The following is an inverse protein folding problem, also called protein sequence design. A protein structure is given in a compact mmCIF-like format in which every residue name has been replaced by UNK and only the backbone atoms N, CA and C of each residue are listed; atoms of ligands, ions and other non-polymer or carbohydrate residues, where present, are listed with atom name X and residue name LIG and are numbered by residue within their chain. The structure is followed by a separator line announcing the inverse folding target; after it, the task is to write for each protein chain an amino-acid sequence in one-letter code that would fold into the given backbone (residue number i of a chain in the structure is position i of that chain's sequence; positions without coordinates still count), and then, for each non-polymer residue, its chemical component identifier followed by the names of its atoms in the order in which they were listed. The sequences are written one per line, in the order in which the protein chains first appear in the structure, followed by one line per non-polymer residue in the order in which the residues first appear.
data_IF_198901260285
#
_entry.id   IF_198901260285
#
_cell.length_a   1.000
_cell.length_b   1.000
_cell.length_c   1.000
_cell.angle_alpha   90.00
_cell.angle_beta   90.00
_cell.angle_gamma   90.00
#
_symmetry.space_group_name_H-M   'P 1'
#
loop_
_entity.id
_entity.type
_entity.pdbx_description
1 polymer ?
#
# COMPACT_ATOMS: atom_id res chain seq x y z
N UNK A 1 23.21 -55.66 4.57
CA UNK A 1 23.83 -54.41 4.17
C UNK A 1 22.76 -53.09 4.51
N UNK A 2 22.69 -52.62 5.25
CA UNK A 2 21.73 -51.66 5.84
C UNK A 2 22.02 -50.59 5.34
N UNK A 3 21.23 -49.89 4.59
CA UNK A 3 21.65 -48.30 3.91
C UNK A 3 20.77 -47.25 4.93
N UNK A 4 21.54 -46.96 5.95
CA UNK A 4 21.05 -45.97 6.36
C UNK A 4 20.74 -44.61 5.86
N UNK A 5 19.87 -43.92 5.65
CA UNK A 5 19.01 -42.58 5.44
C UNK A 5 19.10 -41.89 5.96
N UNK A 6 20.16 -40.78 6.44
CA UNK A 6 20.41 -39.57 7.24
C UNK A 6 19.51 -38.78 6.72
N UNK A 7 18.18 -38.99 7.55
CA UNK A 7 17.29 -37.79 7.54
C UNK A 7 17.99 -36.24 7.50
N UNK A 8 17.75 -35.65 6.72
CA UNK A 8 18.03 -34.04 6.32
C UNK A 8 17.12 -33.59 7.68
N UNK A 9 17.69 -33.35 8.66
CA UNK A 9 16.85 -32.33 9.00
C UNK A 9 16.54 -30.98 9.09
N UNK A 10 15.57 -30.74 8.24
CA UNK A 10 14.89 -29.70 8.23
C UNK A 10 15.08 -28.18 8.78
N UNK A 11 16.24 -27.59 8.37
CA UNK A 11 16.76 -26.53 9.40
C UNK A 11 15.53 -25.61 9.70
N UNK A 12 15.30 -25.37 10.73
CA UNK A 12 13.80 -24.40 11.04
C UNK A 12 14.34 -22.77 10.19
N UNK A 13 13.11 -22.28 9.09
CA UNK A 13 13.39 -20.96 8.41
C UNK A 13 13.09 -20.32 9.60
N UNK A 14 14.07 -19.03 9.67
CA UNK A 14 14.17 -17.97 10.22
C UNK A 14 13.04 -16.34 9.69
N UNK A 15 12.52 -15.84 10.74
CA UNK A 15 11.65 -14.62 9.83
C UNK A 15 12.73 -13.53 10.17
N UNK A 16 12.95 -12.36 9.32
CA UNK A 16 13.61 -11.43 8.64
C UNK A 16 12.70 -10.55 8.93
N UNK A 17 13.68 -9.05 8.83
CA UNK A 17 13.08 -8.07 8.40
C UNK A 17 14.30 -7.62 7.40
N UNK A 18 14.17 -7.11 6.54
CA UNK A 18 15.01 -6.40 5.37
C UNK A 18 14.59 -5.00 4.94
N UNK A 19 15.50 -4.25 5.82
CA UNK A 19 15.52 -2.79 6.19
C UNK A 19 16.06 -2.49 4.82
N UNK A 20 15.53 -1.05 3.94
CA UNK A 20 15.58 -0.11 2.82
C UNK A 20 15.89 1.04 2.50
N UNK A 21 16.02 1.64 1.75
CA UNK A 21 16.15 3.19 1.67
C UNK A 21 14.93 3.07 1.19
N UNK A 22 14.21 4.18 1.61
CA UNK A 22 12.94 4.64 0.99
C UNK A 22 13.44 4.71 -0.78
N UNK A 23 12.60 4.57 -1.60
CA UNK A 23 12.81 5.15 -3.01
C UNK A 23 12.74 7.00 -3.30
N UNK A 24 13.71 6.64 -3.88
CA UNK A 24 13.72 8.03 -4.21
C UNK A 24 12.28 8.61 -5.44
N UNK A 25 12.13 9.77 -5.30
CA UNK A 25 10.47 9.73 -6.59
C UNK A 25 9.38 8.93 -6.24
N UNK A 26 8.65 9.18 -7.32
CA UNK A 26 6.90 8.01 -6.91
C UNK A 26 6.93 7.07 -7.06
N UNK A 27 8.23 6.70 -7.10
CA UNK A 27 8.08 4.90 -7.34
C UNK A 27 7.85 3.80 -6.21
N UNK A 28 6.96 2.85 -6.05
CA UNK A 28 6.68 2.15 -5.11
C UNK A 28 7.33 1.45 -4.56
N UNK A 29 8.24 0.78 -5.13
CA UNK A 29 9.26 -0.03 -5.51
C UNK A 29 10.62 -0.13 -3.67
N UNK A 30 10.76 -0.38 -2.88
CA UNK A 30 11.46 -0.33 -2.00
C UNK A 30 13.33 -0.03 -2.66
N UNK A 31 13.67 1.16 -2.03
CA UNK A 31 15.42 1.41 -2.50
C UNK A 31 16.16 -0.23 -1.85
N UNK A 32 17.82 0.62 -2.36
CA UNK A 32 18.54 -0.51 -1.88
C UNK A 32 18.64 -1.14 -0.66
N UNK A 33 19.11 -2.39 -0.52
CA UNK A 33 19.43 -2.72 0.92
C UNK A 33 20.29 -2.21 1.96
N UNK A 34 19.60 -1.63 2.76
CA UNK A 34 20.62 -1.25 3.78
C UNK A 34 21.17 -2.66 4.75
N UNK A 35 20.13 -3.35 5.51
CA UNK A 35 20.79 -4.15 6.28
C UNK A 35 19.37 -5.30 6.53
N UNK A 36 19.93 -6.64 6.88
CA UNK A 36 18.82 -7.72 7.42
C UNK A 36 18.67 -7.48 8.64
N UNK A 37 17.31 -7.35 9.73
CA UNK A 37 17.21 -8.10 10.75
C UNK A 37 16.63 -9.19 10.92
N UNK A 38 17.71 -9.92 11.15
CA UNK A 38 17.51 -11.43 11.50
C UNK A 38 16.79 -11.59 12.99
N UNK A 39 16.01 -12.68 12.62
CA UNK A 39 15.26 -12.62 14.39
C UNK A 39 15.47 -14.13 14.79
N UNK A 40 16.42 -14.20 16.34
CA UNK A 40 16.70 -14.83 17.09
C UNK A 40 15.86 -16.07 17.21
N UNK A 41 14.65 -15.66 17.58
CA UNK A 41 13.74 -16.17 17.35
C UNK A 41 12.52 -16.05 16.40
N UNK A 42 11.49 -17.01 15.97
CA UNK A 42 10.62 -16.40 15.33
C UNK A 42 9.23 -15.89 15.68
N UNK A 43 8.84 -14.83 15.45
CA UNK A 43 7.35 -14.15 16.15
C UNK A 43 6.72 -15.70 16.83
N UNK A 44 6.14 -15.33 18.22
CA UNK A 44 5.16 -16.10 18.56
C UNK A 44 3.79 -16.03 18.42
N UNK A 45 3.19 -14.72 17.97
CA UNK A 45 2.50 -13.98 17.43
C UNK A 45 2.67 -13.03 16.08
N UNK A 46 2.12 -12.72 15.50
CA UNK A 46 1.97 -12.57 14.46
C UNK A 46 0.35 -12.20 13.94
N UNK A 47 -0.01 -10.72 14.13
CA UNK A 47 -1.79 -10.13 13.60
C UNK A 47 -1.33 -9.35 12.23
N UNK A 48 -2.45 -9.65 11.56
CA UNK A 48 -2.77 -9.15 10.43
C UNK A 48 -4.47 -8.17 10.13
N UNK A 49 -4.23 -7.06 10.34
CA UNK A 49 -5.31 -6.63 9.88
C UNK A 49 -5.52 -5.44 8.76
N UNK A 50 -6.50 -5.73 7.77
CA UNK A 50 -6.98 -4.65 6.93
C UNK A 50 -8.32 -4.29 6.98
N UNK A 51 -8.28 -3.43 6.79
CA UNK A 51 -10.21 -2.80 6.82
C UNK A 51 -10.63 -2.10 5.47
N UNK A 52 -11.72 -2.53 5.02
CA UNK A 52 -12.73 -1.78 3.69
C UNK A 52 -13.41 -0.67 4.55
N UNK A 53 -13.12 0.14 3.70
CA UNK A 53 -13.96 1.52 3.52
C UNK A 53 -15.16 1.55 2.99
N UNK A 54 -16.68 1.49 3.88
CA UNK A 54 -17.98 1.47 3.35
C UNK A 54 -18.62 2.80 3.57
N UNK A 55 -19.35 3.76 2.57
CA UNK A 55 -19.87 4.63 2.98
C UNK A 55 -21.81 4.44 2.63
N UNK A 56 -22.51 4.38 3.56
CA UNK A 56 -23.86 4.61 3.65
C UNK A 56 -24.55 6.02 2.95
N UNK A 57 -24.71 5.77 1.90
CA UNK A 57 -25.28 7.11 1.06
C UNK A 57 -27.19 7.14 1.71
N UNK A 58 -27.93 8.13 2.61
CA UNK A 58 -28.90 7.78 2.65
C UNK A 58 -29.99 8.36 1.60
N UNK A 59 -30.59 7.73 1.10
CA UNK A 59 -31.90 7.94 0.11
C UNK A 59 -33.20 8.16 0.60
N UNK A 60 -33.68 9.63 0.71
CA UNK A 60 -35.09 9.90 1.53
C UNK A 60 -36.28 9.08 0.72
N UNK A 61 -36.17 8.44 -0.46
CA UNK A 61 -36.70 7.65 -1.05
C UNK A 61 -37.25 5.82 -1.23
N UNK A 62 -35.98 5.36 -0.16
CA UNK A 62 -36.23 3.90 0.11
C UNK A 62 -36.59 3.32 1.04
N UNK A 63 -37.69 2.51 1.65
CA UNK A 63 -38.19 2.06 2.82
C UNK A 63 -37.32 1.10 3.19
N UNK A 64 -36.28 0.48 2.46
CA UNK A 64 -35.67 -0.10 2.71
C UNK A 64 -33.46 -0.03 2.45
N UNK A 65 -33.43 0.60 3.32
CA UNK A 65 -32.23 0.83 3.77
C UNK A 65 -30.88 1.27 2.78
N UNK A 66 -30.24 2.37 2.89
CA UNK A 66 -29.21 2.58 1.60
C UNK A 66 -28.46 1.62 1.61
N UNK A 67 -28.32 1.10 0.06
CA UNK A 67 -27.07 0.60 -0.40
C UNK A 67 -25.78 1.09 -0.07
N UNK A 68 -24.67 0.11 0.63
CA UNK A 68 -23.66 0.67 1.07
C UNK A 68 -22.33 0.79 -0.54
N UNK A 69 -21.77 2.09 -0.26
CA UNK A 69 -20.94 2.14 -1.48
C UNK A 69 -19.77 1.90 -1.04
N UNK A 70 -18.75 0.84 -1.93
CA UNK A 70 -17.54 0.40 -1.79
C UNK A 70 -16.21 1.52 -1.55
N UNK A 71 -15.71 2.06 -0.39
CA UNK A 71 -14.72 3.34 -1.13
C UNK A 71 -13.18 2.88 -1.04
N UNK A 72 -13.44 1.98 -0.73
CA UNK A 72 -11.90 1.29 -0.87
C UNK A 72 -11.61 0.22 0.26
N UNK A 73 -10.61 -0.04 0.03
CA UNK A 73 -9.57 -0.60 1.10
C UNK A 73 -8.44 -0.14 1.68
N UNK A 74 -8.40 0.21 3.00
CA UNK A 74 -7.17 0.43 3.88
C UNK A 74 -5.98 -0.76 3.60
N UNK A 75 -4.79 0.24 3.65
CA UNK A 75 -3.43 -0.56 3.84
C UNK A 75 -3.28 -1.61 5.10
N UNK A 76 -2.72 -2.98 4.52
CA UNK A 76 -2.93 -3.92 5.48
C UNK A 76 -2.03 -3.45 6.61
N UNK A 77 -2.45 -3.94 8.11
CA UNK A 77 -1.36 -3.45 9.28
C UNK A 77 -0.97 -4.97 9.36
N UNK A 78 0.16 -5.22 9.98
CA UNK A 78 0.77 -6.22 10.59
C UNK A 78 1.88 -5.89 11.97
N UNK A 79 1.32 -6.62 13.21
CA UNK A 79 2.08 -6.64 14.19
C UNK A 79 2.79 -7.46 14.68
N UNK A 80 3.91 -7.57 15.13
CA UNK A 80 4.86 -8.37 15.36
C UNK A 80 5.42 -8.34 16.64
N UNK A 81 5.21 -9.72 17.51
CA UNK A 81 6.20 -9.69 18.50
C UNK A 81 7.46 -10.74 18.35
N UNK A 82 8.81 -9.37 18.42
CA UNK A 82 10.24 -10.25 18.55
C UNK A 82 10.76 -10.28 19.90
N UNK A 83 11.19 -11.48 20.24
CA UNK A 83 11.99 -11.93 21.45
C UNK A 83 13.41 -11.48 21.17
N UNK A 84 14.39 -11.39 21.74
CA UNK A 84 15.69 -10.75 22.21
C UNK A 84 16.20 -11.56 23.44
N UNK A 85 17.04 -12.06 23.29
CA UNK A 85 17.74 -12.81 23.90
C UNK A 85 19.22 -12.93 24.27
N UNK A 86 19.93 -12.30 24.95
CA UNK A 86 21.49 -12.59 25.13
C UNK A 86 22.05 -13.23 26.03
N UNK A 87 21.57 -13.91 26.68
CA UNK A 87 21.31 -14.52 28.11
C UNK A 87 22.67 -15.73 28.18
N UNK A 88 22.92 -16.54 26.74
CA UNK A 88 23.58 -17.69 26.72
C UNK A 88 24.96 -17.01 25.91
N UNK A 89 24.86 -15.96 25.84
CA UNK A 89 26.30 -14.89 25.17
C UNK A 89 25.99 -13.28 25.93
N UNK A 90 26.86 -13.11 27.13
CA UNK A 90 26.14 -11.69 27.76
C UNK A 90 27.50 -10.75 27.76
N UNK A 91 28.05 -11.33 26.56
CA UNK A 91 28.85 -10.47 26.21
C UNK A 91 28.61 -9.19 25.02
N UNK A 92 28.03 -8.51 25.76
CA UNK A 92 27.93 -6.76 25.10
C UNK A 92 26.13 -6.22 24.35
N UNK A 93 26.00 -5.06 24.11
CA UNK A 93 25.22 -4.66 23.88
C UNK A 93 24.09 -5.38 22.92
N UNK A 94 24.35 -6.47 22.87
CA UNK A 94 23.32 -7.38 21.44
C UNK A 94 21.75 -7.01 21.78
N UNK A 95 21.41 -6.82 22.54
CA UNK A 95 19.93 -6.53 22.59
C UNK A 95 19.51 -5.28 22.66
N UNK A 96 20.08 -4.48 22.96
CA UNK A 96 20.46 -2.61 23.25
C UNK A 96 20.51 -2.12 21.53
N UNK A 97 21.85 -2.74 20.80
CA UNK A 97 21.70 -2.19 19.36
C UNK A 97 20.70 -2.81 18.80
N UNK A 98 20.25 -3.81 18.98
CA UNK A 98 19.42 -4.63 18.08
C UNK A 98 17.71 -3.92 18.25
N UNK A 99 17.24 -3.81 19.91
CA UNK A 99 16.23 -2.76 19.87
C UNK A 99 16.14 -1.25 19.13
N UNK A 100 17.83 -0.75 19.16
CA UNK A 100 18.32 0.63 18.56
C UNK A 100 18.03 0.40 17.27
N UNK A 101 18.54 -0.31 16.36
CA UNK A 101 18.31 -0.64 15.10
C UNK A 101 16.56 -0.87 15.03
N UNK A 102 16.14 -1.36 15.41
CA UNK A 102 14.59 -1.31 15.09
C UNK A 102 13.67 -0.24 15.56
N UNK A 103 13.90 0.93 16.69
CA UNK A 103 13.64 2.23 16.64
C UNK A 103 14.22 3.02 15.60
N UNK A 104 15.64 3.12 15.22
CA UNK A 104 15.78 3.30 13.94
C UNK A 104 14.62 3.57 12.34
N UNK A 105 14.16 2.28 13.09
CA UNK A 105 13.52 2.26 11.34
C UNK A 105 12.46 3.15 11.60
N UNK A 106 12.16 4.12 12.77
CA UNK A 106 11.24 5.16 12.78
C UNK A 106 11.43 6.38 12.53
N UNK A 107 13.16 6.57 12.04
CA UNK A 107 13.36 7.76 11.83
C UNK A 107 14.17 8.08 10.57
N UNK A 108 13.88 9.51 9.97
CA UNK A 108 14.24 9.64 8.54
C UNK A 108 15.51 9.29 8.04
N UNK A 109 16.11 8.71 6.80
CA UNK A 109 17.50 8.24 6.23
C UNK A 109 18.23 9.57 5.93
N UNK A 110 19.40 9.46 6.28
CA UNK A 110 20.23 10.64 5.67
C UNK A 110 20.01 10.77 4.17
N UNK A 111 20.30 9.57 3.57
CA UNK A 111 19.45 9.85 1.98
C UNK A 111 18.39 10.64 1.62
N UNK A 112 17.47 10.10 1.92
CA UNK A 112 16.03 10.62 1.57
C UNK A 112 16.20 12.25 1.97
N UNK A 113 16.70 12.80 3.06
CA UNK A 113 17.20 13.94 3.67
C UNK A 113 18.27 14.91 2.34
N UNK A 114 18.71 14.41 1.91
CA UNK A 114 19.75 14.54 0.93
C UNK A 114 19.16 14.61 -0.35
N UNK A 115 18.43 13.82 -1.05
CA UNK A 115 17.45 13.44 -1.56
C UNK A 115 15.89 14.65 -1.74
N UNK A 116 16.01 15.28 -0.46
CA UNK A 116 15.04 16.52 0.18
C UNK A 116 13.75 15.66 -0.12
N UNK A 117 13.68 14.50 0.14
CA UNK A 117 12.40 13.41 0.53
C UNK A 117 12.02 12.88 1.66
N UNK A 118 12.42 13.31 2.44
CA UNK A 118 12.33 13.20 4.65
C UNK A 118 11.72 11.73 4.42
N UNK A 119 11.88 10.64 4.42
CA UNK A 119 11.47 9.13 5.12
C UNK A 119 12.26 8.68 5.71
N UNK A 120 11.57 7.60 6.51
CA UNK A 120 12.16 6.41 7.00
C UNK A 120 12.16 5.28 6.02
N UNK A 121 13.08 4.78 6.46
CA UNK A 121 13.45 3.42 5.22
C UNK A 121 12.20 2.43 5.67
N UNK A 122 11.88 1.92 4.62
CA UNK A 122 11.35 0.79 4.14
C UNK A 122 11.23 -0.16 4.74
N UNK A 123 10.79 -1.31 4.99
CA UNK A 123 10.72 -2.48 5.38
C UNK A 123 9.69 -3.68 4.79
N UNK A 124 10.17 -5.10 4.51
CA UNK A 124 9.96 -6.12 3.79
C UNK A 124 10.17 -7.35 4.84
N UNK A 125 8.78 -7.48 5.74
CA UNK A 125 9.20 -9.11 6.45
C UNK A 125 9.01 -9.95 5.25
N UNK A 126 10.02 -11.20 5.97
CA UNK A 126 10.08 -12.22 5.56
C UNK A 126 9.94 -13.46 6.09
N UNK A 127 9.56 -14.51 5.79
CA UNK A 127 9.43 -15.90 6.61
C UNK A 127 9.01 -16.94 5.74
N UNK A 128 10.11 -17.62 5.13
CA UNK A 128 10.26 -19.15 4.05
C UNK A 128 9.48 -18.59 2.90
N UNK A 129 8.45 -19.60 2.46
CA UNK A 129 7.30 -19.19 1.95
C UNK A 129 5.76 -18.41 2.22
N UNK A 130 5.70 -17.84 3.34
CA UNK A 130 4.59 -16.82 3.71
C UNK A 130 4.45 -15.59 3.37
N UNK A 131 3.56 -15.98 1.98
CA UNK A 131 4.34 -15.01 1.20
C UNK A 131 3.07 -13.44 1.24
N UNK A 132 1.95 -14.43 2.20
CA UNK A 132 0.80 -13.32 2.40
C UNK A 132 1.27 -12.18 3.48
N UNK A 133 2.40 -12.54 4.09
CA UNK A 133 3.07 -11.42 5.05
C UNK A 133 4.40 -11.04 4.38
N UNK A 134 4.42 -11.38 3.28
CA UNK A 134 5.71 -10.72 2.50
C UNK A 134 4.89 -9.72 1.61
N UNK A 135 4.81 -7.96 2.18
CA UNK A 135 4.62 -6.93 1.58
C UNK A 135 5.81 -5.28 1.77
N UNK A 136 5.48 -4.65 1.20
CA UNK A 136 6.28 -3.31 1.97
C UNK A 136 5.77 -2.52 2.46
N UNK A 137 6.50 -2.14 3.31
CA UNK A 137 5.67 -1.04 4.85
C UNK A 137 6.48 -0.40 4.89
N UNK A 138 6.01 0.44 6.10
CA UNK A 138 6.66 1.28 6.81
C UNK A 138 6.56 0.86 8.10
N UNK A 139 7.82 0.78 9.01
CA UNK A 139 7.14 0.71 10.77
C UNK A 139 6.47 2.17 11.11
N UNK A 140 5.50 1.87 11.57
CA UNK A 140 4.35 2.95 12.51
C UNK A 140 4.83 3.11 13.81
N UNK A 141 5.18 1.70 14.24
CA UNK A 141 5.74 1.82 15.66
C UNK A 141 6.54 0.76 16.12
N UNK A 142 7.53 0.90 17.36
CA UNK A 142 8.22 0.22 17.96
C UNK A 142 8.23 0.40 19.47
N UNK A 143 7.74 -0.56 20.06
CA UNK A 143 7.32 -1.07 21.32
C UNK A 143 8.48 -1.98 22.57
N UNK A 144 9.37 -1.47 23.26
CA UNK A 144 10.21 -2.04 23.42
C UNK A 144 10.59 -2.47 25.16
N UNK A 145 10.22 -3.50 25.45
CA UNK A 145 9.85 -3.93 26.82
C UNK A 145 11.09 -4.55 27.19
N UNK A 146 12.15 -3.72 27.69
CA UNK A 146 13.04 -4.57 28.61
C UNK A 146 12.74 -5.40 29.83
N UNK A 147 13.19 -6.82 30.01
CA UNK A 147 12.29 -7.57 31.23
C UNK A 147 13.87 -8.28 31.66
N UNK A 148 15.14 -8.49 31.46
CA UNK A 148 16.56 -8.61 32.43
C UNK A 148 17.53 -8.02 31.72
N UNK A 149 18.20 -7.63 33.05
CA UNK A 149 19.51 -6.70 33.25
C UNK A 149 20.66 -7.54 33.48
N UNK A 150 21.40 -7.51 32.96
CA UNK A 150 22.96 -8.00 34.24
C UNK A 150 23.53 -7.09 35.06
N UNK A 151 24.03 -7.92 35.51
CA UNK A 151 25.31 -7.14 37.10
C UNK A 151 25.34 -5.77 36.46
N UNK A 152 25.50 -5.41 35.59
CA UNK A 152 25.97 -4.15 35.21
C UNK A 152 24.97 -3.16 34.12
N UNK A 153 24.07 -3.47 34.63
CA UNK A 153 22.65 -2.51 34.30
C UNK A 153 22.51 -2.75 32.71
N UNK A 154 22.97 -4.03 32.09
CA UNK A 154 23.30 -3.37 30.43
C UNK A 154 21.70 -4.45 30.16
N UNK A 155 20.79 -4.21 29.63
CA UNK A 155 19.61 -5.05 29.08
C UNK A 155 20.19 -6.69 28.47
N UNK A 156 19.88 -7.49 28.71
CA UNK A 156 20.37 -8.65 28.08
C UNK A 156 18.98 -9.79 27.58
N UNK A 157 17.75 -9.01 27.75
CA UNK A 157 16.81 -9.36 27.23
C UNK A 157 15.39 -8.72 26.69
N UNK A 158 15.07 -8.45 25.72
CA UNK A 158 13.61 -7.65 25.69
C UNK A 158 12.24 -8.31 24.79
N UNK A 159 11.25 -7.93 24.91
CA UNK A 159 10.06 -7.86 23.71
C UNK A 159 10.20 -6.57 23.49
N UNK A 160 9.97 -6.87 21.76
CA UNK A 160 9.79 -5.59 20.72
C UNK A 160 8.17 -5.98 20.57
N UNK A 161 7.53 -4.94 20.42
CA UNK A 161 6.50 -4.88 19.56
C UNK A 161 6.43 -4.28 18.53
N UNK A 162 6.31 -4.37 17.01
CA UNK A 162 6.74 -3.63 16.17
C UNK A 162 5.64 -3.74 14.96
N UNK A 163 4.89 -2.50 14.74
CA UNK A 163 3.75 -2.34 13.75
C UNK A 163 4.41 -1.92 12.93
N UNK A 164 3.60 -2.65 11.62
CA UNK A 164 3.78 -2.29 9.79
C UNK A 164 2.79 -2.04 9.58
N UNK A 165 2.89 -0.64 8.44
CA UNK A 165 1.95 -0.60 7.69
C UNK A 165 2.35 -0.89 6.33
N UNK A 166 1.79 -1.14 5.48
CA UNK A 166 1.67 -1.72 4.14
C UNK A 166 1.72 -0.59 3.20
N UNK A 167 2.98 0.06 2.44
CA UNK A 167 3.00 0.82 1.21
C UNK A 167 2.37 -0.18 0.22
N UNK A 168 1.31 0.39 -0.38
CA UNK A 168 0.68 -0.30 -1.20
C UNK A 168 1.38 -0.02 -2.78
N UNK A 169 1.64 -1.51 -3.25
CA UNK A 169 2.32 -1.35 -4.43
C UNK A 169 1.58 -0.27 -5.82
N UNK A 170 1.74 0.09 -7.06
CA UNK A 170 1.56 0.14 -8.31
C UNK A 170 0.05 -0.70 -8.54
N UNK A 171 -0.99 -0.12 -8.29
CA UNK A 171 -2.14 -1.07 -8.85
C UNK A 171 -2.13 -1.39 -10.14
N UNK A 172 -1.94 -3.06 -10.54
CA UNK A 172 -1.54 -3.15 -11.84
C UNK A 172 -3.17 -2.70 -12.26
N UNK A 173 -3.56 -1.94 -13.29
CA UNK A 173 -5.49 -1.81 -13.73
C UNK A 173 -5.88 -1.11 -12.81
N UNK A 174 -5.88 -0.33 -11.93
CA UNK A 174 -6.40 0.98 -11.15
C UNK A 174 -6.22 1.98 -12.31
N UNK A 175 -7.29 2.28 -13.24
CA UNK A 175 -6.73 3.82 -13.76
C UNK A 175 -6.96 4.60 -12.84
N UNK A 176 -5.64 6.14 -12.33
CA UNK A 176 -5.72 6.58 -11.17
C UNK A 176 -6.80 7.57 -11.54
N UNK A 177 -8.32 7.01 -11.11
CA UNK A 177 -9.61 7.88 -10.79
C UNK A 177 -9.41 8.19 -8.94
N UNK A 178 -8.39 8.53 -8.96
CA UNK A 178 -8.62 9.27 -7.27
C UNK A 178 -8.55 10.49 -8.05
N UNK A 179 -9.07 11.14 -8.84
CA UNK A 179 -9.67 12.52 -8.69
C UNK A 179 -11.51 11.90 -9.20
N UNK A 180 -12.09 12.64 -8.30
CA UNK A 180 -13.54 12.62 -8.42
C UNK A 180 -14.13 11.45 -9.14
N UNK A 181 -14.88 10.48 -8.98
CA UNK A 181 -15.82 9.98 -9.96
C UNK A 181 -17.09 11.05 -10.46
N UNK A 182 -15.99 11.91 -11.14
CA UNK A 182 -16.88 12.64 -12.32
C UNK A 182 -17.52 11.79 -13.23
N UNK A 183 -18.41 11.16 -13.20
CA UNK A 183 -19.18 10.17 -13.91
C UNK A 183 -19.41 10.42 -15.26
N UNK A 184 -18.10 9.79 -15.77
CA UNK A 184 -18.32 9.63 -17.46
C UNK A 184 -19.60 9.07 -18.16
N UNK A 185 -20.39 10.30 -18.85
CA UNK A 185 -21.95 9.34 -19.25
C UNK A 185 -21.43 8.87 -20.35
N UNK A 186 -21.72 7.61 -20.88
CA UNK A 186 -21.86 6.82 -21.89
C UNK A 186 -23.10 7.52 -22.49
N UNK A 187 -23.37 8.10 -24.04
CA UNK A 187 -24.78 8.45 -24.28
C UNK A 187 -24.50 7.34 -25.95
N UNK A 188 -25.75 6.92 -26.10
CA UNK A 188 -26.34 6.42 -27.40
C UNK A 188 -26.68 7.17 -28.30
N UNK A 189 -26.23 7.49 -29.71
CA UNK A 189 -26.82 8.30 -30.83
C UNK A 189 -27.83 7.80 -31.32
N UNK A 190 -28.92 8.47 -31.10
CA UNK A 190 -30.51 8.58 -31.88
C UNK A 190 -30.33 9.48 -33.28
N UNK A 191 -31.30 8.80 -34.04
CA UNK A 191 -31.43 9.53 -34.72
C UNK A 191 -32.29 11.51 -34.76
N UNK A 192 -31.15 12.38 -35.36
CA UNK A 192 -31.42 13.65 -35.01
C UNK A 192 -30.74 14.02 -34.13
N UNK A 193 -29.58 13.22 -33.56
CA UNK A 193 -27.91 13.90 -32.41
C UNK A 193 -27.25 14.32 -33.14
N UNK A 194 -26.82 15.58 -32.64
CA UNK A 194 -25.33 15.91 -33.67
C UNK A 194 -24.36 16.15 -31.69
N UNK A 195 -23.54 16.07 -32.00
CA UNK A 195 -22.51 16.96 -30.94
C UNK A 195 -22.62 17.99 -30.40
N UNK A 196 -22.90 18.99 -31.31
CA UNK A 196 -23.75 20.58 -30.91
C UNK A 196 -24.29 20.24 -29.55
N UNK A 197 -25.87 19.46 -30.13
CA UNK A 197 -26.70 18.97 -29.51
C UNK A 197 -26.37 18.42 -28.21
N UNK A 198 -25.60 17.38 -28.09
CA UNK A 198 -25.64 16.54 -26.82
C UNK A 198 -24.65 17.80 -26.24
N UNK A 199 -23.22 18.08 -26.56
CA UNK A 199 -22.65 19.08 -25.79
C UNK A 199 -23.61 20.04 -25.09
N UNK A 200 -24.95 20.96 -25.54
CA UNK A 200 -25.59 21.73 -25.61
C UNK A 200 -26.14 21.30 -23.90
N UNK A 201 -27.12 20.06 -24.37
CA UNK A 201 -28.16 19.59 -23.02
C UNK A 201 -27.15 19.09 -22.22
N UNK A 202 -25.99 18.88 -22.68
CA UNK A 202 -24.88 17.77 -20.83
C UNK A 202 -24.05 19.24 -20.65
N UNK A 203 -23.95 19.91 -21.23
CA UNK A 203 -22.80 21.37 -20.46
C UNK A 203 -23.69 22.66 -20.70
N UNK A 204 -24.73 22.66 -21.30
CA UNK A 204 -25.01 24.04 -21.32
C UNK A 204 -24.16 24.97 -22.29
N UNK A 205 -23.65 24.61 -23.35
CA UNK A 205 -22.92 25.11 -24.24
C UNK A 205 -22.28 24.27 -25.83
N UNK A 206 -23.10 25.00 -26.53
CA UNK A 206 -22.53 24.36 -27.93
C UNK A 206 -21.36 24.20 -28.23
N UNK A 207 -20.52 25.03 -27.67
CA UNK A 207 -18.72 24.80 -28.27
C UNK A 207 -18.49 23.94 -27.88
N UNK A 208 -18.59 23.17 -26.60
CA UNK A 208 -18.13 22.43 -26.26
C UNK A 208 -18.18 21.14 -26.74
N UNK A 209 -18.40 21.03 -28.22
CA UNK A 209 -18.92 19.22 -28.69
C UNK A 209 -17.49 18.69 -29.05
N UNK A 210 -16.54 19.89 -29.55
CA UNK A 210 -14.84 19.93 -29.57
C UNK A 210 -14.55 18.58 -28.30
N UNK A 211 -14.80 18.69 -27.13
CA UNK A 211 -14.19 17.80 -26.28
C UNK A 211 -14.54 16.99 -25.99
N UNK A 212 -15.88 16.13 -26.49
CA UNK A 212 -16.41 15.44 -27.06
C UNK A 212 -16.39 14.70 -28.06
N UNK A 213 -15.32 15.20 -29.14
CA UNK A 213 -14.88 14.72 -30.59
C UNK A 213 -13.78 14.18 -30.06
N UNK A 214 -13.32 14.91 -29.00
CA UNK A 214 -11.26 14.94 -28.73
C UNK A 214 -11.35 13.26 -28.08
N UNK A 215 -12.31 13.27 -26.96
CA UNK A 215 -12.78 12.20 -26.26
C UNK A 215 -13.00 10.84 -26.86
N UNK A 216 -13.94 11.16 -28.07
CA UNK A 216 -14.45 9.68 -28.94
C UNK A 216 -13.08 9.69 -30.13
N UNK A 217 -12.00 10.23 -30.69
CA UNK A 217 -11.56 9.89 -31.33
C UNK A 217 -12.02 11.09 -32.67
N UNK A 218 -13.33 11.16 -33.15
CA UNK A 218 -14.10 11.68 -33.85
C UNK A 218 -13.41 12.61 -34.92
N UNK A 219 -12.72 12.58 -36.07
CA UNK A 219 -12.15 13.27 -36.73
C UNK A 219 -13.51 14.70 -37.43
N UNK A 220 -14.65 13.30 -38.10
CA UNK A 220 -15.79 14.49 -38.46
C UNK A 220 -16.59 14.44 -37.95
N UNK A 221 -17.38 15.88 -36.81
CA UNK A 221 -18.54 15.79 -36.39
C UNK A 221 -19.52 15.86 -37.51
N UNK A 222 -19.28 15.83 -38.22
CA UNK A 222 -20.68 15.92 -39.07
C UNK A 222 -21.56 14.26 -39.60
N UNK A 223 -20.74 13.25 -39.35
CA UNK A 223 -21.03 12.22 -39.83
C UNK A 223 -20.47 11.28 -38.41
N UNK A 224 -22.16 11.12 -37.37
CA UNK A 224 -22.07 10.41 -36.50
C UNK A 224 -23.09 9.16 -36.72
N UNK A 225 -22.68 8.28 -36.67
CA UNK A 225 -23.81 6.88 -37.34
C UNK A 225 -24.44 6.60 -35.58
N UNK A 226 -25.79 6.63 -36.07
CA UNK A 226 -26.89 6.12 -35.04
C UNK A 226 -26.49 4.77 -34.42
N UNK A 227 -26.69 4.73 -33.30
CA UNK A 227 -26.65 3.69 -32.04
C UNK A 227 -24.72 4.00 -31.94
N UNK A 228 -24.19 4.83 -32.54
CA UNK A 228 -22.51 4.26 -31.43
C UNK A 228 -22.81 5.25 -30.40
N UNK A 229 -21.67 4.78 -29.08
CA UNK A 229 -21.44 5.15 -27.76
C UNK A 229 -20.54 5.88 -27.74
N UNK A 230 -21.31 7.35 -27.19
CA UNK A 230 -20.11 8.17 -27.05
C UNK A 230 -19.80 8.32 -25.55
N UNK A 231 -18.49 8.53 -25.51
CA UNK A 231 -18.38 8.81 -23.98
C UNK A 231 -18.17 10.47 -24.00
N UNK A 232 -18.85 11.07 -23.10
CA UNK A 232 -19.13 12.24 -22.61
C UNK A 232 -18.47 12.50 -21.45
N UNK A 233 -17.32 13.23 -21.84
CA UNK A 233 -16.09 13.99 -20.75
C UNK A 233 -17.28 14.75 -19.66
N UNK A 234 -16.02 14.98 -18.05
CA UNK A 234 -16.92 15.46 -17.32
C UNK A 234 -17.01 16.82 -17.50
N UNK A 235 -17.41 17.72 -16.71
CA UNK A 235 -18.44 19.24 -17.03
C UNK A 235 -16.62 20.25 -16.87
N UNK A 236 -15.92 19.69 -16.03
CA UNK A 236 -14.59 19.98 -15.09
C UNK A 236 -13.52 19.82 -16.32
N UNK A 237 -13.57 18.59 -17.63
CA UNK A 237 -12.60 18.14 -18.23
C UNK A 237 -12.68 19.43 -19.68
N UNK A 238 -13.84 19.95 -19.70
CA UNK A 238 -14.37 20.97 -20.99
C UNK A 238 -13.92 21.95 -21.09
N UNK A 239 -13.18 22.29 -21.70
CA UNK A 239 -12.12 23.89 -21.54
C UNK A 239 -13.27 24.94 -21.60
N UNK A 240 -12.82 25.77 -20.97
CA UNK A 240 -14.40 27.28 -21.29
C UNK A 240 -14.05 27.82 -22.41
#
# INVERSE_FOLDING_TARGET
MATSSKGAGKSLVRANLAIHEPPTGTTTTPGALMRTFGFEFNPAHLSMTQRAQWKATPTMAVRDGSKPEFMGADPREMTLEIFLDSSMKPNGNTVMKKVESLLRCCDVTAKSIAAKQPSPPWVVFEWGSFSTARFTAYVSSVEAQYTLFGTTGVPIRATCQVSLVEIPGPTEGQNPTSGALTARRVHRVVAGDSLQSLAWSEYGRANAWRAIAEANGIDDPSHLPTGTELMLPAAEEVPH
#
